data_IF_306956573412
#
_entry.id   IF_306956573412
#
_cell.length_a   1.000
_cell.length_b   1.000
_cell.length_c   1.000
_cell.angle_alpha   90.00
_cell.angle_beta   90.00
_cell.angle_gamma   90.00
#
_symmetry.space_group_name_H-M   'P 1'
#
loop_
_entity.id
_entity.type
_entity.pdbx_description
1 polymer ?
#
# COMPACT_ATOMS: atom_id res chain seq x y z
N UNK A 1 4.76 -13.87 6.79
CA UNK A 1 6.12 -13.55 7.25
C UNK A 1 6.22 -11.76 6.76
N UNK A 2 6.87 -11.73 8.43
CA UNK A 2 7.09 -10.25 8.49
C UNK A 2 8.66 -9.83 8.73
N UNK A 3 9.55 -9.03 8.15
CA UNK A 3 10.68 -8.50 8.42
C UNK A 3 10.50 -6.86 9.37
N UNK A 4 11.28 -7.52 10.56
CA UNK A 4 11.29 -6.12 11.63
C UNK A 4 12.08 -4.93 11.48
N UNK A 5 13.54 -5.46 10.95
CA UNK A 5 14.48 -4.30 10.39
C UNK A 5 14.33 -4.24 8.60
N UNK A 6 15.54 -4.84 7.72
CA UNK A 6 15.70 -4.14 6.87
C UNK A 6 15.83 -5.89 5.88
N UNK A 7 15.73 -5.92 5.07
CA UNK A 7 16.01 -6.58 3.85
C UNK A 7 17.38 -6.06 2.67
N UNK A 8 18.84 -7.14 3.05
CA UNK A 8 19.53 -7.05 1.92
C UNK A 8 19.63 -8.47 0.93
N UNK A 9 19.53 -7.92 0.11
CA UNK A 9 20.05 -9.17 -1.09
C UNK A 9 21.47 -8.67 -1.82
N UNK A 10 22.61 -9.08 -1.54
CA UNK A 10 23.61 -8.99 -2.25
C UNK A 10 24.59 -9.92 -2.61
N UNK A 11 25.05 -9.40 -3.62
CA UNK A 11 25.84 -10.47 -4.47
C UNK A 11 25.66 -11.95 -4.23
N UNK A 12 24.53 -12.10 -4.96
CA UNK A 12 23.94 -13.57 -4.80
C UNK A 12 24.25 -14.10 -6.47
N UNK A 13 24.32 -15.56 -6.40
CA UNK A 13 24.75 -16.50 -8.07
C UNK A 13 23.46 -17.21 -8.29
N UNK A 14 22.09 -17.02 -7.91
CA UNK A 14 21.16 -17.55 -8.30
C UNK A 14 19.89 -16.39 -9.09
N UNK A 15 19.51 -16.46 -9.47
CA UNK A 15 18.51 -16.69 -11.07
C UNK A 15 17.24 -16.12 -10.27
N UNK A 16 16.39 -17.09 -9.19
CA UNK A 16 15.20 -16.37 -8.54
C UNK A 16 15.22 -16.07 -7.18
N UNK A 17 14.13 -16.04 -6.69
CA UNK A 17 14.18 -15.33 -5.11
C UNK A 17 12.75 -15.29 -4.67
N UNK A 18 12.39 -16.20 -3.80
CA UNK A 18 10.91 -15.93 -3.68
C UNK A 18 10.89 -16.02 -2.17
N UNK A 19 10.06 -14.89 -2.02
CA UNK A 19 9.16 -14.23 -0.92
C UNK A 19 7.74 -14.60 -1.05
N UNK A 20 7.04 -16.14 -1.02
CA UNK A 20 5.79 -16.52 -0.93
C UNK A 20 4.77 -15.69 -0.13
N UNK A 21 5.14 -15.22 1.18
CA UNK A 21 4.48 -15.07 2.57
C UNK A 21 5.13 -13.84 3.25
N UNK A 22 5.93 -12.92 2.45
CA UNK A 22 6.41 -11.93 3.23
C UNK A 22 5.43 -10.97 2.70
N UNK A 23 4.86 -10.05 3.74
CA UNK A 23 4.14 -9.35 3.85
C UNK A 23 4.28 -7.80 4.53
N UNK A 24 4.80 -7.72 5.39
CA UNK A 24 5.26 -6.53 5.60
C UNK A 24 6.73 -6.34 5.87
N UNK A 25 7.88 -5.41 5.64
CA UNK A 25 9.14 -4.83 6.12
C UNK A 25 8.38 -3.66 7.13
N UNK A 26 8.93 -4.11 8.15
CA UNK A 26 8.70 -2.74 9.04
C UNK A 26 10.19 -1.41 9.54
N UNK A 27 11.07 -1.68 9.00
CA UNK A 27 12.26 -0.53 9.23
C UNK A 27 12.37 -0.11 10.24
N UNK A 28 12.39 -1.07 11.62
CA UNK A 28 12.71 -0.90 12.99
C UNK A 28 14.00 -0.90 12.90
N UNK A 29 14.86 -0.84 11.59
CA UNK A 29 16.30 -1.08 11.37
C UNK A 29 16.35 -0.66 10.22
N UNK A 30 17.58 0.26 9.78
CA UNK A 30 17.45 0.56 8.66
C UNK A 30 19.11 0.49 8.00
N UNK A 31 19.55 0.04 7.10
CA UNK A 31 21.01 0.00 6.18
C UNK A 31 21.50 1.08 5.99
N UNK A 32 22.46 1.43 6.60
CA UNK A 32 23.12 2.93 5.71
C UNK A 32 22.05 3.54 6.54
N UNK A 33 21.43 3.63 7.33
CA UNK A 33 19.99 4.67 8.28
C UNK A 33 19.41 4.98 7.48
N UNK A 34 18.69 4.13 6.24
CA UNK A 34 18.30 4.97 4.77
C UNK A 34 17.33 3.79 4.69
N UNK A 35 17.86 2.60 4.56
CA UNK A 35 16.92 2.01 3.43
C UNK A 35 16.53 0.38 4.29
N UNK A 36 15.09 0.51 3.78
CA UNK A 36 14.47 -1.02 4.33
C UNK A 36 14.68 -2.46 3.75
N UNK A 37 14.85 -1.97 2.36
CA UNK A 37 15.25 -2.98 1.27
C UNK A 37 16.16 -2.62 0.41
N UNK A 38 17.34 -3.32 0.81
CA UNK A 38 18.45 -3.40 -0.93
C UNK A 38 19.14 -4.33 -1.42
N UNK A 39 19.08 -3.95 -2.85
CA UNK A 39 19.43 -5.31 -3.35
C UNK A 39 20.70 -4.42 -4.12
N UNK A 40 22.16 -5.43 -4.52
CA UNK A 40 23.49 -4.58 -4.26
C UNK A 40 24.23 -5.84 -5.44
N UNK A 41 24.55 -5.43 -5.73
CA UNK A 41 25.75 -6.79 -6.78
C UNK A 41 25.17 -7.90 -7.51
N UNK A 42 24.00 -7.88 -7.15
CA UNK A 42 23.18 -8.94 -7.97
C UNK A 42 23.04 -9.10 -9.92
N UNK A 43 24.60 -9.62 -9.95
CA UNK A 43 24.41 -9.96 -11.58
C UNK A 43 23.96 -10.69 -12.25
N UNK A 44 23.40 -11.77 -11.70
CA UNK A 44 22.61 -13.37 -11.97
C UNK A 44 21.00 -13.39 -11.72
N UNK A 45 20.67 -12.36 -10.64
CA UNK A 45 19.72 -12.49 -10.57
C UNK A 45 18.31 -11.87 -11.49
N UNK A 46 17.72 -12.54 -11.94
CA UNK A 46 16.55 -12.17 -12.70
C UNK A 46 14.81 -12.15 -12.69
N UNK A 47 14.40 -12.67 -10.91
CA UNK A 47 13.52 -12.77 -10.70
C UNK A 47 13.47 -12.37 -9.12
N UNK A 48 12.39 -11.48 -8.69
CA UNK A 48 12.49 -11.57 -6.57
C UNK A 48 11.28 -11.39 -6.98
N UNK A 49 10.37 -12.41 -6.23
CA UNK A 49 9.18 -12.26 -6.07
C UNK A 49 8.61 -12.33 -4.68
N UNK A 50 7.85 -11.31 -4.92
CA UNK A 50 7.20 -10.88 -3.39
C UNK A 50 5.90 -10.92 -3.16
N UNK A 51 5.04 -11.76 -3.35
CA UNK A 51 3.25 -11.68 -4.06
C UNK A 51 2.86 -11.31 -3.15
N UNK A 52 2.65 -11.68 -1.68
CA UNK A 52 2.35 -10.97 -0.36
C UNK A 52 2.72 -9.53 0.26
N UNK A 53 3.89 -8.90 -0.53
CA UNK A 53 4.17 -7.89 0.07
C UNK A 53 3.08 -7.00 0.17
N UNK A 54 2.68 -6.60 1.16
CA UNK A 54 1.43 -5.37 1.18
C UNK A 54 2.50 -3.91 1.51
N UNK A 55 3.09 -3.86 2.48
CA UNK A 55 3.90 -2.46 2.96
C UNK A 55 5.33 -2.56 3.26
N UNK A 56 6.26 -1.57 2.93
CA UNK A 56 7.53 -0.95 4.26
C UNK A 56 6.82 0.51 4.76
N UNK A 57 6.88 -0.30 6.12
CA UNK A 57 6.57 0.95 6.95
C UNK A 57 7.66 2.00 6.95
N UNK A 58 8.89 1.60 7.36
CA UNK A 58 9.59 2.72 7.67
C UNK A 58 10.99 2.15 6.39
N UNK A 59 11.93 3.12 5.91
CA UNK A 59 12.94 3.22 5.32
C UNK A 59 12.76 2.77 3.94
N UNK A 60 13.77 4.01 2.98
CA UNK A 60 13.91 3.51 1.25
C UNK A 60 14.29 2.10 0.89
N UNK A 61 14.20 2.07 -0.69
CA UNK A 61 14.60 0.65 -1.34
C UNK A 61 15.94 1.01 -1.92
N UNK A 62 16.93 0.45 -1.93
CA UNK A 62 18.38 0.66 -2.78
C UNK A 62 18.41 -0.65 -3.85
N UNK A 63 19.20 0.06 -4.76
CA UNK A 63 18.80 -1.10 -6.26
C UNK A 63 20.26 -0.70 -6.34
N UNK A 64 21.62 -1.79 -6.64
CA UNK A 64 22.65 -0.98 -6.88
C UNK A 64 23.40 -2.18 -7.71
N UNK A 65 23.90 -2.12 -8.89
CA UNK A 65 24.59 -2.95 -9.68
C UNK A 65 24.34 -3.92 -9.54
N UNK A 66 23.11 -4.07 -10.15
CA UNK A 66 21.87 -5.65 -10.52
C UNK A 66 21.37 -5.65 -11.53
N UNK A 67 21.65 -6.09 -12.52
CA UNK A 67 21.50 -5.85 -14.27
C UNK A 67 20.20 -6.38 -14.67
N UNK A 68 19.80 -7.02 -14.10
CA UNK A 68 18.23 -7.63 -14.24
C UNK A 68 17.29 -6.93 -13.64
N UNK A 69 16.92 -5.95 -12.38
CA UNK A 69 15.67 -5.54 -11.96
C UNK A 69 15.47 -4.77 -12.42
N UNK A 70 15.76 -4.50 -13.39
CA UNK A 70 15.52 -3.28 -14.29
C UNK A 70 13.59 -3.42 -14.33
N UNK A 71 13.28 -4.58 -14.34
CA UNK A 71 11.69 -5.16 -14.20
C UNK A 71 11.49 -4.85 -12.83
N UNK A 72 11.83 -4.40 -11.62
CA UNK A 72 11.70 -4.12 -10.59
C UNK A 72 11.47 -2.24 -10.73
N UNK A 73 12.79 -1.59 -11.31
CA UNK A 73 12.60 -0.04 -12.36
C UNK A 73 11.67 0.35 -12.64
N UNK A 74 11.10 -0.77 -13.46
CA UNK A 74 9.48 -0.59 -14.04
C UNK A 74 8.81 -1.18 -13.84
N UNK A 75 8.34 -1.56 -12.31
CA UNK A 75 7.48 -1.82 -11.68
C UNK A 75 6.92 -1.53 -10.34
N UNK A 76 7.58 -0.54 -9.69
CA UNK A 76 7.74 0.11 -8.53
C UNK A 76 7.95 1.46 -8.73
N UNK A 77 7.27 2.75 -8.38
CA UNK A 77 7.01 3.97 -8.71
C UNK A 77 8.25 4.49 -7.45
N UNK A 78 9.28 4.71 -7.42
CA UNK A 78 10.14 5.27 -5.97
C UNK A 78 10.03 6.61 -6.16
N UNK A 79 9.41 7.31 -6.55
CA UNK A 79 9.32 8.78 -5.93
C UNK A 79 8.30 9.06 -5.23
N UNK A 80 7.22 8.26 -4.70
CA UNK A 80 5.78 8.28 -3.82
C UNK A 80 6.77 9.13 -2.36
N UNK A 81 7.92 9.14 -1.58
CA UNK A 81 8.63 8.57 -0.43
C UNK A 81 9.55 9.97 -0.92
N UNK A 82 10.08 10.60 -2.06
CA UNK A 82 11.74 11.03 -1.98
C UNK A 82 11.19 12.55 -2.28
N UNK A 83 11.13 13.66 -1.45
CA UNK A 83 11.38 14.98 -1.96
C UNK A 83 12.78 15.36 -2.06
N UNK A 84 13.55 15.09 -3.08
CA UNK A 84 14.38 15.10 -3.29
C UNK A 84 14.84 16.21 -4.49
N UNK A 85 15.58 17.43 -4.25
CA UNK A 85 15.87 19.10 -5.39
C UNK A 85 16.44 18.41 -6.83
N UNK A 86 17.24 17.21 -6.67
CA UNK A 86 18.11 17.04 -8.01
C UNK A 86 17.60 15.32 -8.59
N UNK A 87 16.58 15.23 -9.69
CA UNK A 87 16.36 14.57 -10.53
C UNK A 87 17.23 14.48 -11.35
N UNK A 88 18.18 14.52 -11.53
CA UNK A 88 19.33 15.14 -12.72
C UNK A 88 19.77 14.00 -13.45
N UNK A 89 20.32 12.99 -12.55
CA UNK A 89 21.41 12.00 -12.70
C UNK A 89 20.99 10.35 -12.16
N UNK A 90 19.94 9.95 -13.10
CA UNK A 90 19.88 8.70 -12.86
C UNK A 90 18.88 8.25 -14.29
N UNK A 91 19.52 7.31 -15.29
CA UNK A 91 19.16 6.93 -16.53
C UNK A 91 17.54 6.39 -16.32
N UNK A 92 16.56 7.24 -16.51
CA UNK A 92 15.44 6.82 -17.27
C UNK A 92 14.80 7.97 -17.60
N UNK A 93 15.13 9.27 -18.18
CA UNK A 93 14.05 10.10 -18.64
C UNK A 93 12.86 9.46 -19.94
N UNK A 94 12.93 7.82 -20.68
CA UNK A 94 12.28 7.58 -21.41
C UNK A 94 10.59 6.72 -20.43
N UNK A 95 10.89 6.08 -19.32
CA UNK A 95 9.75 5.73 -18.67
C UNK A 95 8.86 6.83 -18.24
N UNK A 96 9.36 7.88 -18.11
CA UNK A 96 8.53 9.05 -17.45
C UNK A 96 7.78 10.19 -18.91
N UNK A 97 8.49 9.68 -19.88
CA UNK A 97 7.98 10.77 -21.30
C UNK A 97 7.18 9.44 -21.63
N UNK A 98 7.21 8.01 -21.42
CA UNK A 98 6.49 6.81 -22.26
C UNK A 98 5.05 7.01 -21.30
N UNK A 99 5.06 7.26 -19.87
CA UNK A 99 3.60 6.55 -19.36
C UNK A 99 3.09 7.18 -18.20
N UNK A 100 3.84 9.15 -18.47
CA UNK A 100 3.19 10.04 -17.62
C UNK A 100 1.71 10.60 -17.75
N UNK A 101 1.95 11.48 -18.42
CA UNK A 101 0.18 12.18 -18.76
C UNK A 101 -0.62 11.24 -19.34
N UNK A 102 -0.17 10.04 -20.04
CA UNK A 102 -1.23 9.02 -20.83
C UNK A 102 -1.48 8.20 -19.60
N UNK A 103 -1.30 8.30 -18.39
CA UNK A 103 -2.16 6.91 -17.65
C UNK A 103 -3.01 8.08 -16.58
N UNK A 104 -3.95 7.51 -16.58
CA UNK A 104 -4.67 8.90 -14.87
C UNK A 104 -3.44 7.97 -13.70
N UNK A 105 -3.32 6.78 -13.26
CA UNK A 105 -2.51 6.39 -12.33
C UNK A 105 -0.82 6.91 -12.22
N UNK A 106 -0.13 7.85 -13.41
CA UNK A 106 1.11 7.84 -13.72
C UNK A 106 1.87 6.59 -14.12
N UNK A 107 0.92 5.12 -13.84
CA UNK A 107 1.68 4.29 -13.83
C UNK A 107 1.21 3.25 -14.97
N UNK A 108 2.64 2.18 -15.44
CA UNK A 108 2.13 1.70 -16.33
C UNK A 108 3.19 0.28 -16.54
N UNK A 109 3.17 -0.84 -17.36
CA UNK A 109 3.62 -2.05 -17.04
C UNK A 109 3.77 -2.62 -18.66
N UNK A 110 4.95 -3.19 -18.94
CA UNK A 110 5.12 -4.09 -20.09
C UNK A 110 4.56 -5.57 -20.10
N UNK A 111 3.68 -5.32 -20.58
CA UNK A 111 3.11 -7.01 -20.93
C UNK A 111 4.08 -8.37 -21.40
N UNK A 112 4.24 -9.16 -20.88
CA UNK A 112 5.01 -10.24 -21.36
C UNK A 112 4.88 -10.29 -23.04
N UNK A 113 3.49 -10.50 -24.04
CA UNK A 113 3.98 -10.66 -25.19
C UNK A 113 3.21 -9.50 -26.23
N UNK A 114 4.00 -8.19 -25.42
CA UNK A 114 3.31 -6.86 -26.13
C UNK A 114 4.49 -6.13 -26.37
N UNK A 115 5.01 -5.30 -27.19
CA UNK A 115 5.80 -4.37 -27.37
C UNK A 115 5.98 -2.89 -26.92
N UNK A 116 4.25 -2.88 -26.30
CA UNK A 116 3.90 -1.49 -25.76
C UNK A 116 3.85 -1.41 -24.54
N UNK A 117 3.51 -0.15 -23.87
CA UNK A 117 3.46 -0.32 -22.87
C UNK A 117 1.69 0.20 -22.40
N UNK A 118 1.12 -0.66 -21.43
CA UNK A 118 -0.38 -0.92 -20.88
C UNK A 118 -0.32 0.42 -19.62
N UNK A 119 -1.44 0.93 -19.16
CA UNK A 119 -1.61 1.88 -18.04
C UNK A 119 -2.22 1.06 -16.83
N UNK A 120 -1.66 0.72 -15.70
CA UNK A 120 -2.14 0.49 -14.72
C UNK A 120 -3.34 1.42 -14.39
N UNK A 121 -4.46 0.64 -13.52
CA UNK A 121 -5.31 0.53 -12.66
C UNK A 121 -5.13 2.37 -12.23
N UNK A 122 -6.13 3.28 -12.18
CA UNK A 122 -6.16 4.50 -11.57
C UNK A 122 -5.93 4.19 -9.73
N UNK A 123 -6.53 3.18 -9.38
CA UNK A 123 -6.22 3.27 -7.71
C UNK A 123 -4.84 2.74 -7.29
N UNK A 124 -4.23 2.58 -8.90
CA UNK A 124 -2.95 1.67 -7.54
C UNK A 124 -1.86 2.51 -7.93
N UNK A 125 -0.66 2.45 -6.62
CA UNK A 125 0.30 2.79 -6.97
C UNK A 125 1.43 1.79 -6.64
N UNK A 126 2.58 2.03 -7.33
CA UNK A 126 4.26 1.37 -7.21
C UNK A 126 3.67 0.76 -8.13
N UNK A 127 3.70 0.87 -9.21
CA UNK A 127 3.17 -0.05 -10.19
C UNK A 127 2.01 -1.14 -10.45
N UNK A 128 1.82 -1.97 -11.02
CA UNK A 128 1.08 -3.12 -11.10
C UNK A 128 1.51 -4.26 -12.22
N UNK A 129 0.92 -5.44 -12.32
CA UNK A 129 0.95 -6.56 -13.21
C UNK A 129 0.06 -6.69 -14.49
N UNK A 130 -0.82 -5.98 -14.93
CA UNK A 130 -2.37 -5.67 -15.42
C UNK A 130 -2.81 -4.57 -14.91
N UNK A 131 -4.21 -4.29 -15.82
CA UNK A 131 -4.98 -3.05 -16.02
C UNK A 131 -5.72 -3.39 -14.75
N UNK A 132 -6.34 -4.26 -14.24
CA UNK A 132 -6.82 -4.57 -13.09
C UNK A 132 -6.77 -3.88 -12.14
N UNK A 133 -7.61 -3.34 -10.82
CA UNK A 133 -7.17 -2.85 -9.36
C UNK A 133 -6.76 -4.09 -8.62
N UNK A 134 -7.22 -5.03 -9.10
CA UNK A 134 -6.41 -6.20 -8.04
C UNK A 134 -5.41 -6.52 -8.29
N UNK A 135 -4.73 -6.17 -9.64
CA UNK A 135 -3.22 -6.41 -10.21
C UNK A 135 -2.41 -5.45 -9.58
N UNK A 136 -2.52 -4.51 -8.61
CA UNK A 136 -1.33 -3.19 -8.15
C UNK A 136 -0.62 -4.00 -7.31
N UNK A 137 0.26 -3.50 -7.57
CA UNK A 137 1.87 -3.78 -6.36
C UNK A 137 1.27 -2.78 -4.90
N UNK A 138 0.71 -2.04 -4.50
CA UNK A 138 -0.14 -1.02 -3.93
C UNK A 138 -1.27 -0.27 -3.90
N UNK A 139 -1.89 0.09 -3.36
CA UNK A 139 -3.08 0.67 -3.47
C UNK A 139 -2.91 2.01 -3.51
N UNK A 140 -3.61 2.85 -3.76
CA UNK A 140 -3.12 4.17 -3.82
C UNK A 140 -4.19 4.65 -2.31
N UNK A 141 -5.41 4.47 -2.11
CA UNK A 141 -6.07 4.59 -0.86
C UNK A 141 -5.89 3.11 0.20
N UNK A 142 -7.27 2.57 -0.82
CA UNK A 142 -7.69 1.50 0.25
C UNK A 142 -7.30 0.09 -0.16
N UNK A 143 -7.56 -1.06 0.29
CA UNK A 143 -7.29 -1.89 -0.01
C UNK A 143 -8.74 -3.08 0.47
N UNK A 144 -9.53 -3.30 -0.19
CA UNK A 144 -10.38 -4.15 -0.04
C UNK A 144 -10.12 -5.70 -0.38
N UNK A 145 -10.14 -6.63 0.34
CA UNK A 145 -9.71 -7.71 -0.16
C UNK A 145 -8.13 -8.51 -0.82
N UNK A 146 -7.21 -7.37 -1.04
CA UNK A 146 -6.92 -7.50 -2.30
C UNK A 146 -6.61 -6.30 -3.27
N UNK A 147 -7.93 -5.91 -3.74
CA UNK A 147 -8.33 -5.09 -4.40
C UNK A 147 -8.47 -3.62 -4.39
N UNK A 148 -7.41 -2.68 -4.86
CA UNK A 148 -7.89 -1.44 -4.79
C UNK A 148 -8.95 -0.63 -5.17
N UNK A 149 -9.23 -0.20 -4.18
CA UNK A 149 -10.63 0.90 -4.16
C UNK A 149 -10.16 2.12 -3.48
N UNK A 150 -11.23 3.25 -4.07
CA UNK A 150 -11.42 4.53 -3.35
C UNK A 150 -12.01 4.38 -2.03
N UNK A 151 -12.99 3.81 -1.97
CA UNK A 151 -13.69 4.04 -0.28
C UNK A 151 -14.24 3.04 -0.18
N UNK A 152 -13.81 2.34 1.38
CA UNK A 152 -14.96 0.64 2.10
C UNK A 152 -15.95 0.95 1.45
N UNK A 153 -16.79 -0.76 1.73
CA UNK A 153 -18.07 -0.56 1.37
C UNK A 153 -19.02 -0.02 2.84
N UNK A 154 -19.64 1.18 2.65
CA UNK A 154 -20.08 2.24 3.60
C UNK A 154 -21.36 0.92 5.00
N UNK A 155 -20.87 0.74 6.18
CA UNK A 155 -21.70 0.30 7.27
C UNK A 155 -22.98 0.44 7.32
N UNK A 156 -23.64 1.49 6.41
CA UNK A 156 -24.96 1.55 6.25
C UNK A 156 -25.10 2.18 4.85
N UNK A 157 -26.65 1.43 4.01
CA UNK A 157 -26.78 1.70 2.83
C UNK A 157 -28.63 2.17 3.27
N UNK A 158 -28.40 3.18 1.86
CA UNK A 158 -30.19 3.55 2.04
C UNK A 158 -30.74 2.78 1.25
N UNK A 159 -31.90 2.59 1.80
CA UNK A 159 -33.67 1.62 1.31
C UNK A 159 -34.58 2.51 0.98
N UNK A 160 -34.85 2.27 -0.66
CA UNK A 160 -35.02 3.44 -1.38
C UNK A 160 -36.60 3.24 -1.01
N UNK A 161 -36.90 1.57 -0.97
CA UNK A 161 -38.36 1.22 -1.18
C UNK A 161 -39.10 1.69 0.39
N UNK A 162 -38.10 1.69 1.34
CA UNK A 162 -38.23 2.45 3.13
C UNK A 162 -37.79 3.44 3.12
N UNK A 163 -36.99 4.31 2.50
CA UNK A 163 -36.70 6.02 2.61
C UNK A 163 -35.86 5.92 3.73
N UNK A 164 -35.22 4.64 4.39
CA UNK A 164 -34.22 4.82 5.51
C UNK A 164 -32.75 3.97 5.18
N UNK A 165 -31.96 4.37 6.15
CA UNK A 165 -30.64 3.33 6.25
C UNK A 165 -30.68 2.53 6.83
N UNK A 166 -30.30 1.23 6.12
CA UNK A 166 -30.45 -0.43 6.92
C UNK A 166 -28.94 -0.48 6.89
N UNK A 167 -28.17 -1.13 8.06
CA UNK A 167 -26.83 -2.21 7.79
C UNK A 167 -26.67 -2.81 6.53
N UNK A 168 -25.52 -2.17 6.04
CA UNK A 168 -24.86 -3.29 4.50
C UNK A 168 -24.49 -4.47 5.23
N UNK A 169 -24.35 -5.48 5.06
CA UNK A 169 -23.91 -6.89 5.29
C UNK A 169 -22.79 -6.84 4.53
N UNK A 170 -22.22 -6.37 3.48
CA UNK A 170 -21.31 -5.79 3.36
C UNK A 170 -19.81 -5.01 3.59
N UNK A 171 -20.48 -3.74 4.57
CA UNK A 171 -19.68 -3.43 5.50
C UNK A 171 -18.48 -3.36 6.01
N UNK A 172 -17.92 -2.34 5.87
CA UNK A 172 -15.98 -2.84 5.99
C UNK A 172 -15.94 -1.03 6.94
N UNK A 173 -14.94 -1.71 7.75
CA UNK A 173 -14.38 -0.40 8.54
C UNK A 173 -12.96 -0.16 8.11
N UNK A 174 -12.77 0.78 7.88
CA UNK A 174 -11.32 1.33 7.37
C UNK A 174 -10.42 1.37 8.70
N UNK A 175 -9.32 0.82 8.10
CA UNK A 175 -8.61 0.74 9.24
C UNK A 175 -7.28 0.64 8.59
N UNK A 176 -6.28 2.08 8.78
CA UNK A 176 -5.24 2.20 8.06
C UNK A 176 -5.77 2.53 6.82
N UNK A 177 -4.44 1.81 5.98
CA UNK A 177 -5.16 1.76 4.68
C UNK A 177 -5.65 0.09 3.83
N UNK A 178 -6.36 -0.09 4.92
CA UNK A 178 -7.55 -1.63 4.96
C UNK A 178 -8.91 -1.29 5.23
N UNK A 179 -9.67 -2.22 4.16
CA UNK A 179 -11.04 -2.35 4.13
C UNK A 179 -11.34 -3.60 5.52
N UNK A 180 -11.21 -3.41 6.58
CA UNK A 180 -11.70 -4.41 7.70
C UNK A 180 -13.04 -5.05 7.92
N UNK A 181 -13.30 -6.47 8.21
CA UNK A 181 -14.91 -6.72 9.37
C UNK A 181 -15.31 -6.00 10.27
N UNK A 182 -14.23 -6.09 10.99
CA UNK A 182 -13.69 -5.84 12.88
C UNK A 182 -12.32 -5.18 13.01
N UNK A 183 -13.21 -4.13 13.63
CA UNK A 183 -11.76 -3.44 14.24
C UNK A 183 -10.77 -3.89 14.90
N UNK A 184 -10.06 -4.19 15.22
CA UNK A 184 -8.84 -4.73 15.95
C UNK A 184 -9.14 -4.75 17.41
N UNK A 185 -8.85 -5.53 18.38
CA UNK A 185 -9.80 -5.34 19.78
C UNK A 185 -9.06 -4.44 20.63
N UNK A 186 -7.86 -4.07 20.11
CA UNK A 186 -7.03 -2.77 20.80
C UNK A 186 -7.54 -1.25 20.42
N UNK A 187 -8.14 -1.33 19.50
CA UNK A 187 -8.72 -0.07 18.97
C UNK A 187 -10.28 0.26 19.23
N UNK A 188 -10.93 1.82 19.14
CA UNK A 188 -12.12 1.80 19.12
C UNK A 188 -13.11 2.08 17.76
N UNK A 189 -14.07 2.46 17.62
CA UNK A 189 -14.73 2.30 16.23
C UNK A 189 -15.57 3.82 16.77
N UNK A 190 -15.25 4.03 15.65
CA UNK A 190 -15.11 6.00 15.28
C UNK A 190 -16.81 5.91 13.82
N UNK A 191 -17.82 6.13 13.83
CA UNK A 191 -18.47 6.06 12.76
C UNK A 191 -18.14 4.82 11.67
N UNK A 192 -17.27 4.77 10.91
CA UNK A 192 -16.80 3.42 9.80
C UNK A 192 -15.75 3.51 9.66
N UNK A 193 -14.68 3.68 10.94
CA UNK A 193 -13.07 4.15 10.89
C UNK A 193 -12.81 3.29 12.10
N UNK A 194 -11.60 2.81 12.68
CA UNK A 194 -10.94 2.46 13.51
C UNK A 194 -9.65 3.03 13.86
N UNK A 195 -10.12 3.78 14.90
CA UNK A 195 -9.43 4.99 15.54
C UNK A 195 -8.14 4.07 17.12
N UNK A 196 -7.37 5.04 17.01
CA UNK A 196 -6.92 4.54 18.54
C UNK A 196 -6.98 5.78 19.23
N UNK A 197 -7.88 7.12 19.14
CA UNK A 197 -8.45 7.94 19.90
C UNK A 197 -10.17 8.08 19.30
N UNK A 198 -11.01 8.74 20.09
CA UNK A 198 -12.16 9.03 19.34
C UNK A 198 -11.49 10.62 19.00
N UNK A 199 -11.98 11.08 17.93
CA UNK A 199 -12.00 12.64 17.22
C UNK A 199 -12.40 13.52 18.34
N UNK A 200 -11.77 14.60 18.10
CA UNK A 200 -12.55 15.82 19.29
C UNK A 200 -13.53 16.24 19.07
N UNK A 201 -14.29 16.16 20.41
CA UNK A 201 -16.05 16.31 20.25
C UNK A 201 -16.75 14.79 20.46
N UNK A 202 -15.76 14.00 20.89
CA UNK A 202 -15.96 12.69 20.82
C UNK A 202 -15.78 12.16 21.94
N UNK A 203 -16.19 11.01 22.70
CA UNK A 203 -15.13 10.37 23.78
C UNK A 203 -16.10 8.97 23.62
N UNK A 204 -14.74 7.84 24.20
CA UNK A 204 -15.34 6.38 24.66
C UNK A 204 -15.37 6.47 26.58
N UNK A 205 -16.79 5.70 26.40
CA UNK A 205 -17.43 5.70 27.94
C UNK A 205 -16.78 3.64 28.29
N UNK A 206 -15.77 4.30 28.73
CA UNK A 206 -14.96 3.00 29.65
C UNK A 206 -16.10 1.86 30.62
N UNK A 207 -17.27 2.75 30.84
CA UNK A 207 -18.03 1.98 31.99
C UNK A 207 -18.82 0.98 30.74
N UNK A 208 -19.08 1.41 29.48
CA UNK A 208 -20.13 0.15 28.41
C UNK A 208 -18.85 -0.79 27.85
N UNK A 209 -19.31 -1.88 27.97
CA UNK A 209 -18.97 -2.71 27.67
C UNK A 209 -19.21 -2.51 25.64
N UNK A 210 -18.60 -1.62 25.12
CA UNK A 210 -18.87 -1.64 23.85
C UNK A 210 -17.59 -0.33 23.38
N UNK A 211 -16.64 -0.54 22.50
CA UNK A 211 -15.91 0.42 22.32
C UNK A 211 -15.86 1.47 21.16
N UNK A 212 -16.68 1.88 21.20
CA UNK A 212 -17.42 2.66 19.93
C UNK A 212 -17.38 4.17 20.84
N UNK A 213 -17.13 5.18 20.20
CA UNK A 213 -17.05 6.26 20.56
C UNK A 213 -17.87 7.12 20.21
N UNK A 214 -18.26 7.56 21.37
CA UNK A 214 -19.99 8.56 21.22
C UNK A 214 -19.35 10.35 21.80
N UNK A 215 -20.53 10.87 20.46
CA UNK A 215 -20.63 12.40 20.62
C UNK A 215 -21.12 12.67 22.11
N UNK A 216 -19.79 14.16 22.49
CA UNK A 216 -19.62 14.63 24.01
C UNK A 216 -21.22 15.29 24.08
N UNK A 217 -21.96 15.00 25.16
CA UNK A 217 -23.19 16.01 25.47
C UNK A 217 -22.32 17.54 26.13
N UNK A 218 -22.23 18.17 25.75
CA UNK A 218 -21.48 19.15 26.03
C UNK A 218 -19.87 19.34 26.00
N UNK A 219 -18.74 19.68 27.13
CA UNK A 219 -17.39 19.53 27.32
C UNK A 219 -17.03 18.58 27.49
N UNK A 220 -16.69 17.65 26.75
CA UNK A 220 -15.93 16.03 26.74
C UNK A 220 -15.25 15.89 28.04
N UNK A 221 -15.40 14.88 28.48
CA UNK A 221 -14.23 14.60 29.38
C UNK A 221 -12.97 13.91 29.55
N UNK A 222 -12.11 15.06 30.27
CA UNK A 222 -10.98 14.69 29.93
C UNK A 222 -10.45 13.51 30.84
#
# INVERSE_FOLDING_TARGET
>A
MNIKGYLLIYNVDIRSIDFPNLKIIWGDDLLDETSALTLSSNLELKELRMPKLRAIHKGNVRIENSTFLCYLQSKVNWNENLNFPDAHNYPNPEYRSVCGDKCASQQCYLPANSSDYECCHEACTGGCTGRGAHQCVACRELSLDGVCVHQCPPMMVHDPKRGMLIPNPKGRYVYDRYCVEECPKELLVERDACVRHCSVGSHHDMTKDSRRCEPCKGVCPK
#
